data_IF_818599818115
#
_entry.id   IF_818599818115
#
_cell.length_a   1.000
_cell.length_b   1.000
_cell.length_c   1.000
_cell.angle_alpha   90.00
_cell.angle_beta   90.00
_cell.angle_gamma   90.00
#
_symmetry.space_group_name_H-M   'P 1'
#
loop_
_entity.id
_entity.type
_entity.pdbx_description
1 polymer ?
#
# COMPACT_ATOMS: atom_id res chain seq x y z
N UNK A 1 -6.00 27.73 6.07
CA UNK A 1 -5.88 26.97 5.27
C UNK A 1 -6.77 25.33 4.66
N UNK A 2 -7.40 25.86 3.44
CA UNK A 2 -8.19 24.65 3.53
C UNK A 2 -7.14 23.79 3.13
N UNK A 3 -7.54 22.54 3.88
CA UNK A 3 -7.02 20.98 3.52
C UNK A 3 -7.84 20.61 2.24
N UNK A 4 -7.29 20.73 0.84
CA UNK A 4 -7.91 20.12 -0.40
C UNK A 4 -8.98 19.03 0.31
N UNK A 5 -10.20 18.25 -0.39
CA UNK A 5 -10.62 17.22 -0.07
C UNK A 5 -9.82 16.14 -0.44
N UNK A 6 -9.60 14.83 0.56
CA UNK A 6 -9.21 14.34 0.81
C UNK A 6 -10.16 12.86 -0.08
N UNK A 7 -9.77 12.40 -0.85
CA UNK A 7 -10.71 10.97 -1.37
C UNK A 7 -10.07 9.80 -0.27
N UNK A 8 -10.86 9.00 0.15
CA UNK A 8 -10.25 7.72 0.67
C UNK A 8 -10.51 6.68 -0.40
N UNK A 9 -9.65 5.52 -0.80
CA UNK A 9 -9.66 4.85 -1.79
C UNK A 9 -9.38 3.38 -1.41
N UNK A 10 -10.19 2.40 -1.70
CA UNK A 10 -9.76 1.10 -1.34
C UNK A 10 -9.34 0.42 -2.93
N UNK A 11 -8.21 -0.09 -2.61
CA UNK A 11 -7.33 -1.30 -3.18
C UNK A 11 -7.59 -2.28 -2.90
N UNK A 12 -7.41 -3.18 -3.51
CA UNK A 12 -7.08 -4.70 -3.69
C UNK A 12 -6.02 -5.69 -4.53
N UNK A 13 -5.48 -6.00 -3.68
CA UNK A 13 -3.86 -6.73 -3.86
C UNK A 13 -4.05 -8.04 -4.19
N UNK A 14 -3.22 -8.47 -5.43
CA UNK A 14 -2.92 -9.85 -5.20
C UNK A 14 -0.86 -9.73 -5.22
N UNK A 15 -0.64 -10.65 -4.35
CA UNK A 15 0.84 -10.71 -4.42
C UNK A 15 1.76 -11.97 -4.22
N UNK A 16 2.54 -12.53 -4.68
CA UNK A 16 3.61 -13.43 -4.55
C UNK A 16 4.30 -12.96 -3.06
N UNK A 17 4.52 -13.64 -1.73
CA UNK A 17 5.12 -13.14 -1.05
C UNK A 17 6.50 -13.80 -0.73
N UNK A 18 6.67 -14.72 -1.63
CA UNK A 18 8.00 -15.83 -1.68
C UNK A 18 9.10 -15.00 -1.73
N UNK A 19 9.54 -14.07 -2.06
CA UNK A 19 10.72 -12.92 -1.90
C UNK A 19 10.71 -12.22 -0.80
N UNK A 20 9.75 -11.82 -0.03
CA UNK A 20 9.09 -10.72 1.29
C UNK A 20 9.35 -11.34 2.74
N UNK A 21 9.91 -10.19 3.34
CA UNK A 21 9.93 -10.62 4.83
C UNK A 21 8.47 -10.03 5.50
N UNK A 22 7.44 -10.75 4.58
CA UNK A 22 5.62 -10.76 4.86
C UNK A 22 5.63 -9.11 4.66
N UNK A 23 4.18 -8.60 4.94
CA UNK A 23 3.46 -7.52 4.53
C UNK A 23 4.31 -6.42 5.26
N UNK A 24 4.65 -6.26 6.79
CA UNK A 24 4.71 -4.70 7.33
C UNK A 24 5.99 -4.50 7.07
N UNK A 25 6.51 -3.16 6.36
CA UNK A 25 7.69 -2.47 6.06
C UNK A 25 8.51 -3.18 8.11
N UNK A 26 9.67 -3.17 7.78
CA UNK A 26 10.76 -3.64 8.35
C UNK A 26 12.17 -3.03 8.61
N UNK A 27 13.16 -2.64 9.32
CA UNK A 27 14.27 -1.69 8.44
C UNK A 27 15.15 -2.71 7.71
N UNK A 28 15.85 -2.72 6.71
CA UNK A 28 16.64 -3.21 6.02
C UNK A 28 16.34 -4.69 5.48
N UNK A 29 14.41 -4.82 5.87
CA UNK A 29 13.83 -6.30 4.63
C UNK A 29 12.96 -5.92 3.85
N UNK A 30 12.91 -6.35 2.66
CA UNK A 30 12.18 -6.41 1.19
C UNK A 30 10.73 -6.99 1.98
N UNK A 31 9.38 -6.01 1.71
CA UNK A 31 8.41 -6.06 2.07
C UNK A 31 7.34 -5.47 1.10
N UNK A 32 6.31 -6.53 1.65
CA UNK A 32 4.76 -6.00 0.58
C UNK A 32 4.62 -4.52 0.79
N UNK A 33 4.34 -3.76 1.94
CA UNK A 33 3.98 -2.64 2.11
C UNK A 33 5.02 -1.59 1.55
N UNK A 34 6.46 -1.90 1.46
CA UNK A 34 7.48 -0.70 0.90
C UNK A 34 7.35 -0.87 0.00
N UNK A 35 7.50 -2.00 -0.85
CA UNK A 35 7.29 -2.10 -2.69
C UNK A 35 5.81 -1.24 -2.87
N UNK A 36 4.82 -1.70 -1.99
CA UNK A 36 3.70 -1.08 -2.87
C UNK A 36 3.59 0.78 -2.37
N UNK A 37 4.01 1.17 -1.14
CA UNK A 37 4.70 2.43 -0.68
C UNK A 37 5.21 3.27 -2.23
N UNK A 38 6.42 1.96 -2.04
CA UNK A 38 7.46 3.12 -3.21
C UNK A 38 6.76 3.18 -4.99
N UNK A 39 5.71 2.22 -5.15
CA UNK A 39 4.98 2.69 -6.31
C UNK A 39 3.67 3.60 -6.51
N UNK A 40 3.15 3.48 -5.22
CA UNK A 40 2.22 4.52 -4.82
C UNK A 40 2.37 5.76 -4.81
N UNK A 41 3.93 5.86 -4.18
CA UNK A 41 4.11 7.41 -4.04
C UNK A 41 4.87 7.80 -5.51
N UNK A 42 5.55 6.86 -5.96
CA UNK A 42 6.01 6.96 -7.95
C UNK A 42 4.74 7.90 -8.26
N UNK A 43 3.36 6.93 -8.24
CA UNK A 43 2.36 7.59 -9.18
C UNK A 43 1.42 8.68 -8.88
N UNK A 44 1.16 8.93 -7.37
CA UNK A 44 0.99 9.98 -6.85
C UNK A 44 1.57 10.78 -6.38
N UNK A 45 2.71 11.07 -6.60
CA UNK A 45 3.58 11.86 -6.26
C UNK A 45 3.18 12.69 -4.82
N UNK A 46 3.46 12.03 -4.14
CA UNK A 46 3.03 12.62 -2.96
C UNK A 46 3.56 11.22 -1.62
N UNK A 47 3.78 11.64 -0.26
CA UNK A 47 4.15 10.73 0.53
C UNK A 47 1.95 9.92 0.69
N UNK A 48 2.25 8.45 1.03
CA UNK A 48 1.34 7.40 1.07
C UNK A 48 1.38 6.97 2.74
N UNK A 49 0.35 7.17 3.36
CA UNK A 49 -0.43 5.89 3.88
C UNK A 49 -1.03 5.29 3.67
N UNK A 50 -1.30 4.15 4.50
CA UNK A 50 -2.42 2.83 4.17
C UNK A 50 -2.23 2.56 5.03
N UNK A 51 -3.86 1.96 5.43
CA UNK A 51 -4.49 1.02 6.46
C UNK A 51 -4.56 0.23 5.68
N UNK A 52 -4.25 -1.36 6.39
CA UNK A 52 -4.74 -2.74 5.95
C UNK A 52 -5.35 -3.68 6.50
N UNK A 53 -5.87 -4.82 5.55
CA UNK A 53 -6.77 -5.39 6.60
C UNK A 53 -6.50 -6.49 7.70
N UNK A 54 -5.55 -6.95 7.12
CA UNK A 54 -4.40 -7.78 8.09
C UNK A 54 -2.94 -7.67 7.78
N UNK A 55 -1.98 -8.14 8.55
CA UNK A 55 -0.79 -8.74 8.20
C UNK A 55 -0.56 -10.38 7.74
N UNK A 56 0.69 -10.18 6.81
CA UNK A 56 0.83 -11.41 6.54
C UNK A 56 2.27 -11.98 7.05
N UNK A 57 3.01 -12.42 7.33
CA UNK A 57 4.22 -13.27 7.73
C UNK A 57 5.20 -13.50 6.40
N UNK A 58 6.54 -13.40 6.42
CA UNK A 58 7.18 -14.04 5.41
C UNK A 58 6.73 -15.37 4.53
N UNK A 59 7.28 -14.87 3.59
CA UNK A 59 6.66 -16.01 2.68
C UNK A 59 5.20 -15.96 1.94
N UNK A 60 4.29 -15.59 2.87
CA UNK A 60 2.88 -15.74 2.52
C UNK A 60 2.70 -14.87 1.73
N UNK A 61 2.15 -15.95 0.78
CA UNK A 61 1.11 -15.11 -0.39
C UNK A 61 -0.55 -14.36 -0.27
N UNK A 62 -1.11 -13.42 -1.20
CA UNK A 62 -2.43 -12.87 -1.40
C UNK A 62 -2.93 -12.52 -1.96
N UNK A 63 -3.85 -12.88 -2.60
CA UNK A 63 -5.12 -13.26 -3.71
C UNK A 63 -6.00 -11.86 -3.74
N UNK A 64 -6.13 -11.22 -2.60
CA UNK A 64 -7.23 -10.03 -2.20
C UNK A 64 -6.71 -9.55 -0.63
N UNK A 65 -5.90 -8.85 -0.54
CA UNK A 65 -5.36 -8.67 0.77
C UNK A 65 -6.19 -7.07 0.37
N UNK A 66 -7.09 -6.26 0.79
CA UNK A 66 -7.83 -5.01 0.87
C UNK A 66 -6.82 -3.84 1.99
N UNK A 67 -6.41 -2.85 1.16
CA UNK A 67 -5.85 -1.81 1.68
C UNK A 67 -7.05 -0.62 1.55
N UNK A 68 -6.59 0.46 2.29
CA UNK A 68 -7.42 1.93 2.11
C UNK A 68 -5.90 2.93 2.36
N UNK A 69 -6.16 4.15 1.27
CA UNK A 69 -5.33 5.21 1.16
C UNK A 69 -5.98 6.19 1.38
N UNK A 70 -5.22 7.57 1.79
CA UNK A 70 -5.94 8.90 1.43
C UNK A 70 -5.32 9.57 0.38
N UNK A 71 -5.76 10.28 -0.72
CA UNK A 71 -4.84 11.17 -1.66
C UNK A 71 -6.21 12.47 -2.24
N UNK A 72 -5.62 13.21 -2.20
CA UNK A 72 -6.15 14.11 -3.12
C UNK A 72 -5.86 14.47 -4.32
N UNK A 73 -4.78 14.00 -5.32
CA UNK A 73 -5.07 13.69 -6.43
C UNK A 73 -6.19 12.80 -7.07
N UNK A 74 -6.60 13.23 -8.16
CA UNK A 74 -7.70 12.80 -9.08
C UNK A 74 -7.19 11.47 -9.51
N UNK A 75 -8.31 10.20 -9.45
CA UNK A 75 -8.14 9.15 -9.90
C UNK A 75 -9.17 8.48 -10.56
N UNK A 76 -8.62 8.42 -12.27
CA UNK A 76 -9.78 8.32 -13.45
C UNK A 76 -10.53 6.77 -12.81
N UNK A 77 -11.46 6.36 -13.31
CA UNK A 77 -12.19 5.40 -12.44
C UNK A 77 -12.55 4.35 -13.56
#
# INVERSE_FOLDING_TARGET
>A
MDNPPSKNVRLVLEYDGARYHGFQRQAGRATIEEELLAGMERILQQKVKISYAGRTDAGVHARWQVINFHTTRDIDP
#
